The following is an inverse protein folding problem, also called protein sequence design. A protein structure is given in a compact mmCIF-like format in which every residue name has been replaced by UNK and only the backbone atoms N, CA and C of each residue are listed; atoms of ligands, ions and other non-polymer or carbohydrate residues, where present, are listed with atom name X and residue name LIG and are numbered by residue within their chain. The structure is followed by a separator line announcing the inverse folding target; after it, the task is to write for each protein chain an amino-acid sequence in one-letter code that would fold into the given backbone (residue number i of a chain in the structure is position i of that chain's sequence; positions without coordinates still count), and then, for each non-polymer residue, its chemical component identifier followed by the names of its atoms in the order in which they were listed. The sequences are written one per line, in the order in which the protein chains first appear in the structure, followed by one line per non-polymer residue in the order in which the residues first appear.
data_IF_573465364162
#
_entry.id   IF_573465364162
#
_cell.length_a   1.000
_cell.length_b   1.000
_cell.length_c   1.000
_cell.angle_alpha   90.00
_cell.angle_beta   90.00
_cell.angle_gamma   90.00
#
_symmetry.space_group_name_H-M   'P 1'
#
loop_
_entity.id
_entity.type
_entity.pdbx_description
1 polymer ?
#
# COMPACT_ATOMS: atom_id res chain seq x y z
N UNK A 1 -48.88 5.61 -7.86
CA UNK A 1 -47.59 6.62 -7.52
C UNK A 1 -46.73 5.21 -6.38
N UNK A 2 -46.02 3.76 -7.44
CA UNK A 2 -45.75 2.79 -6.56
C UNK A 2 -44.32 2.52 -7.27
N UNK A 3 -43.30 3.26 -7.62
CA UNK A 3 -42.21 2.95 -8.39
C UNK A 3 -40.91 3.41 -8.07
N UNK A 4 -41.15 4.07 -6.78
CA UNK A 4 -39.55 5.05 -6.61
C UNK A 4 -38.92 4.70 -5.44
N UNK A 5 -39.17 3.06 -4.54
CA UNK A 5 -38.65 2.79 -3.42
C UNK A 5 -37.58 1.43 -3.72
N UNK A 6 -36.89 1.44 -4.62
CA UNK A 6 -36.27 -0.27 -5.01
C UNK A 6 -34.76 0.64 -5.40
N UNK A 7 -34.56 1.35 -5.46
CA UNK A 7 -33.15 1.97 -5.80
C UNK A 7 -32.10 1.62 -4.63
N UNK A 8 -32.17 2.06 -3.54
CA UNK A 8 -31.25 2.56 -2.21
C UNK A 8 -30.97 1.27 -1.87
N UNK A 9 -31.28 0.50 -2.16
CA UNK A 9 -30.46 -0.72 -1.64
C UNK A 9 -29.23 -1.54 -2.23
N UNK A 10 -28.54 -0.80 -2.92
CA UNK A 10 -27.28 -0.95 -3.96
C UNK A 10 -26.40 -0.62 -4.13
N UNK A 11 -26.29 0.67 -3.30
CA UNK A 11 -25.23 1.43 -3.20
C UNK A 11 -24.30 1.91 -1.42
N UNK A 12 -24.54 1.07 -0.65
CA UNK A 12 -24.29 1.37 0.35
C UNK A 12 -23.13 -0.31 0.50
N UNK A 13 -22.99 -1.05 0.10
CA UNK A 13 -22.53 -2.42 0.61
C UNK A 13 -21.06 -2.43 -0.34
N UNK A 14 -20.18 -1.40 -0.42
CA UNK A 14 -18.67 -2.01 -0.60
C UNK A 14 -17.87 -1.54 0.55
N UNK A 15 -18.48 -1.02 1.83
CA UNK A 15 -17.41 -0.76 2.71
C UNK A 15 -16.37 -1.79 2.93
N UNK A 16 -15.33 -1.47 2.86
CA UNK A 16 -14.05 -2.44 3.11
C UNK A 16 -13.86 -3.76 3.87
N UNK A 17 -13.87 -4.75 2.83
CA UNK A 17 -12.85 -5.65 3.38
C UNK A 17 -11.56 -5.48 3.60
N UNK A 18 -11.40 -4.51 5.00
CA UNK A 18 -10.23 -4.83 5.15
C UNK A 18 -10.22 -6.55 5.91
N UNK A 19 -9.44 -6.83 5.18
CA UNK A 19 -9.30 -8.31 5.23
C UNK A 19 -7.62 -8.16 6.11
N UNK A 20 -8.20 -7.99 7.93
CA UNK A 20 -6.82 -8.27 8.48
C UNK A 20 -6.06 -9.15 8.05
N UNK A 21 -5.82 -9.72 7.41
CA UNK A 21 -4.47 -10.79 7.29
C UNK A 21 -3.70 -10.75 8.66
N UNK A 22 -2.96 -11.61 9.13
CA UNK A 22 -2.74 -11.58 10.40
C UNK A 22 -0.93 -10.77 9.96
N UNK A 23 -1.16 -9.45 10.88
CA UNK A 23 -0.57 -8.47 9.91
C UNK A 23 1.01 -8.09 10.87
N UNK A 24 1.75 -8.60 10.37
CA UNK A 24 3.09 -8.69 10.96
C UNK A 24 3.76 -7.14 10.80
N UNK A 25 4.61 -6.85 12.83
CA UNK A 25 5.13 -5.90 12.31
C UNK A 25 6.30 -5.43 11.38
N UNK A 26 6.50 -4.54 10.64
CA UNK A 26 7.92 -4.74 9.77
C UNK A 26 8.62 -4.05 10.69
N UNK A 27 9.88 -4.68 10.33
CA UNK A 27 11.11 -3.97 11.43
C UNK A 27 11.62 -4.70 12.52
N UNK A 28 10.53 -5.13 12.81
CA UNK A 28 10.75 -6.28 14.66
C UNK A 28 10.84 -7.80 13.81
N UNK A 29 11.19 -8.62 13.16
CA UNK A 29 11.23 -10.10 13.67
C UNK A 29 11.14 -10.71 12.44
N UNK A 30 10.58 -12.28 12.46
CA UNK A 30 10.21 -13.14 10.85
C UNK A 30 8.88 -13.04 9.80
N UNK A 31 8.54 -12.06 10.61
CA UNK A 31 7.19 -11.73 9.71
C UNK A 31 7.24 -10.45 8.77
N UNK A 32 7.14 -10.75 7.32
CA UNK A 32 6.85 -9.42 6.40
C UNK A 32 5.41 -8.77 6.55
N UNK A 33 5.37 -7.11 6.46
CA UNK A 33 4.29 -6.94 6.34
C UNK A 33 3.64 -6.65 4.38
N UNK A 34 2.29 -6.69 3.83
CA UNK A 34 2.17 -6.44 2.27
C UNK A 34 0.95 -5.33 3.22
N UNK A 35 0.70 -4.68 2.23
CA UNK A 35 -0.60 -3.28 1.81
C UNK A 35 -1.02 -3.17 0.49
N UNK A 36 -2.00 -3.14 0.32
CA UNK A 36 -2.54 -2.52 -0.94
C UNK A 36 -2.80 -1.20 -1.35
N UNK A 37 -2.44 -0.26 -1.88
CA UNK A 37 -2.29 1.50 -2.03
C UNK A 37 -3.34 1.62 -3.32
N UNK A 38 -3.74 3.11 -3.34
CA UNK A 38 -4.28 3.72 -4.14
C UNK A 38 -3.60 4.31 -4.84
N UNK A 39 -3.76 4.58 -6.25
CA UNK A 39 -2.43 4.99 -6.87
C UNK A 39 -3.42 6.33 -7.88
N UNK A 40 -2.96 7.82 -7.95
CA UNK A 40 -3.76 9.06 -8.18
C UNK A 40 -4.01 8.83 -9.51
N UNK A 41 -4.06 7.31 -10.77
CA UNK A 41 -4.44 6.93 -11.15
C UNK A 41 -5.70 5.98 -11.47
N UNK A 42 -5.82 5.82 -10.17
CA UNK A 42 -7.25 4.73 -9.87
C UNK A 42 -6.97 3.28 -9.55
N UNK A 43 -5.34 3.29 -10.36
CA UNK A 43 -4.33 1.70 -9.94
C UNK A 43 -4.43 1.52 -8.46
N UNK A 44 -4.31 0.16 -8.14
CA UNK A 44 -3.80 0.07 -7.26
C UNK A 44 -2.47 -1.14 -6.95
N UNK A 45 -1.67 -0.64 -5.83
CA UNK A 45 -0.19 -1.36 -5.80
C UNK A 45 -0.04 -2.22 -4.76
N UNK A 46 0.10 -3.19 -4.71
CA UNK A 46 0.54 -4.10 -3.48
C UNK A 46 2.13 -4.14 -3.25
N UNK A 47 2.22 -3.21 -1.82
CA UNK A 47 3.36 -3.28 -1.49
C UNK A 47 4.22 -3.91 -0.46
N UNK A 48 5.22 -4.81 -0.24
CA UNK A 48 5.43 -5.95 0.70
C UNK A 48 6.41 -5.14 1.43
N UNK A 49 6.93 -5.57 2.56
CA UNK A 49 8.04 -5.56 3.56
C UNK A 49 8.47 -6.94 4.38
N UNK A 50 9.59 -7.04 4.66
CA UNK A 50 10.70 -8.15 5.39
C UNK A 50 10.41 -7.88 6.73
N UNK A 51 10.10 -8.81 7.06
CA UNK A 51 10.39 -8.46 8.84
C UNK A 51 11.21 -7.79 9.15
N UNK A 52 12.28 -7.58 8.44
CA UNK A 52 13.34 -6.37 8.10
C UNK A 52 13.28 -5.25 8.32
N UNK A 53 11.59 -5.00 8.02
CA UNK A 53 11.85 -3.54 7.43
C UNK A 53 11.98 -3.28 5.87
N UNK A 54 12.71 -4.52 5.44
CA UNK A 54 13.31 -3.92 3.87
C UNK A 54 12.15 -4.55 2.32
N UNK A 55 11.61 -3.17 1.81
CA UNK A 55 11.14 -3.17 0.72
C UNK A 55 11.24 -4.20 -0.34
N UNK A 56 10.02 -5.32 -0.74
CA UNK A 56 10.04 -6.59 -1.23
C UNK A 56 9.55 -6.51 -2.57
N UNK A 57 9.40 -5.32 -3.18
CA UNK A 57 8.96 -5.46 -4.67
C UNK A 57 7.19 -4.63 -4.34
N UNK A 58 7.13 -3.79 -5.57
CA UNK A 58 5.68 -3.63 -5.84
C UNK A 58 4.70 -4.19 -7.07
N UNK A 59 3.73 -4.27 -6.83
CA UNK A 59 3.07 -5.00 -7.74
C UNK A 59 1.81 -4.43 -8.15
N UNK A 60 1.13 -4.19 -9.98
CA UNK A 60 -0.21 -3.85 -9.57
C UNK A 60 -1.28 -4.99 -9.72
N UNK A 61 -2.15 -4.30 -8.39
CA UNK A 61 -2.99 -5.55 -8.04
C UNK A 61 -3.99 -6.48 -9.37
N UNK A 62 -4.67 -5.82 -10.32
CA UNK A 62 -5.17 -6.18 -11.41
C UNK A 62 -4.24 -7.23 -12.02
N UNK A 63 -2.99 -6.95 -12.04
CA UNK A 63 -2.17 -7.40 -13.74
C UNK A 63 -0.98 -8.14 -13.15
N UNK A 64 -0.28 -8.22 -11.87
CA UNK A 64 0.71 -8.33 -10.63
C UNK A 64 1.83 -7.63 -11.72
N UNK A 65 1.35 -6.79 -12.84
CA UNK A 65 2.93 -5.97 -13.38
C UNK A 65 3.71 -5.50 -12.16
N UNK A 66 4.88 -6.04 -12.34
CA UNK A 66 6.25 -5.16 -11.41
C UNK A 66 6.18 -3.76 -11.91
N UNK A 67 6.22 -3.12 -10.38
CA UNK A 67 6.35 -1.60 -10.07
C UNK A 67 8.00 -1.53 -9.86
N UNK A 68 8.16 -0.55 -10.60
CA UNK A 68 9.50 -0.43 -10.80
C UNK A 68 10.08 0.79 -9.61
N UNK A 69 9.99 0.70 -8.43
CA UNK A 69 10.12 2.06 -7.85
C UNK A 69 11.40 3.27 -7.92
N UNK A 70 11.08 4.38 -8.17
CA UNK A 70 11.91 5.47 -8.70
C UNK A 70 12.22 5.94 -7.46
N UNK A 71 11.49 6.68 -6.65
CA UNK A 71 11.05 6.97 -5.31
C UNK A 71 10.28 6.11 -4.01
N UNK A 72 10.76 5.99 -2.97
CA UNK A 72 9.88 5.20 -2.10
C UNK A 72 10.13 5.38 -0.77
N UNK A 73 9.02 5.65 -0.01
CA UNK A 73 8.97 6.43 1.26
C UNK A 73 8.03 5.26 2.13
N UNK A 74 8.64 4.68 3.01
CA UNK A 74 7.85 4.41 3.54
C UNK A 74 8.20 4.31 5.52
N UNK A 75 7.17 4.99 6.30
CA UNK A 75 7.28 5.19 7.57
C UNK A 75 6.39 4.49 8.64
N UNK A 76 6.74 3.99 9.35
CA UNK A 76 6.08 3.08 10.24
C UNK A 76 6.19 3.96 11.42
N UNK A 77 5.01 4.71 12.21
CA UNK A 77 4.96 5.24 13.44
C UNK A 77 4.26 4.41 14.83
N UNK A 78 4.99 4.58 15.83
CA UNK A 78 3.70 3.65 16.89
C UNK A 78 4.14 4.86 17.70
N UNK A 79 2.65 4.94 18.38
CA UNK A 79 2.57 6.42 19.36
C UNK A 79 3.49 7.70 19.06
N UNK A 80 3.30 7.82 17.95
CA UNK A 80 4.15 9.00 17.49
C UNK A 80 5.89 8.93 16.84
N UNK A 81 5.73 7.86 17.68
CA UNK A 81 7.48 7.80 17.52
C UNK A 81 7.66 6.28 15.85
N UNK A 82 8.99 7.05 15.41
CA UNK A 82 9.36 6.29 14.52
C UNK A 82 9.87 4.86 15.06
N UNK A 83 9.32 3.66 14.24
CA UNK A 83 9.71 2.16 14.77
C UNK A 83 10.44 1.59 13.93
N UNK A 84 9.87 1.92 12.31
CA UNK A 84 10.56 1.82 11.35
C UNK A 84 10.43 2.87 9.76
N UNK A 85 11.44 2.70 9.12
CA UNK A 85 11.41 3.36 7.92
C UNK A 85 12.66 3.20 7.06
N UNK A 86 12.13 3.07 5.56
CA UNK A 86 12.84 2.72 4.40
C UNK A 86 12.77 3.76 3.57
N UNK A 87 13.31 4.34 2.66
CA UNK A 87 13.83 5.21 1.73
C UNK A 87 14.34 4.85 0.74
N UNK A 88 13.77 4.62 -0.62
CA UNK A 88 14.78 4.22 -1.89
C UNK A 88 14.82 5.18 -3.05
N UNK A 89 15.47 5.50 -3.24
CA UNK A 89 15.75 6.55 -4.61
C UNK A 89 16.59 6.15 -5.44
N UNK A 90 16.14 5.51 -6.68
CA UNK A 90 16.85 5.81 -7.88
C UNK A 90 17.42 6.57 -8.57
N UNK A 91 18.00 7.09 -8.93
CA UNK A 91 19.13 8.28 -9.52
C UNK A 91 18.99 8.31 -10.96
N UNK A 92 17.89 7.10 -11.53
CA UNK A 92 17.50 7.24 -13.21
C UNK A 92 15.91 8.36 -13.44
N UNK A 93 16.47 9.44 -13.82
CA UNK A 93 16.11 10.74 -13.88
C UNK A 93 15.08 10.84 -15.34
N UNK A 94 14.66 10.00 -16.36
CA UNK A 94 13.60 9.62 -17.32
C UNK A 94 12.69 9.54 -16.93
N UNK A 95 11.71 10.45 -16.89
CA UNK A 95 10.42 10.38 -16.45
C UNK A 95 9.58 9.21 -17.84
N UNK A 96 9.77 7.81 -17.37
CA UNK A 96 8.68 6.92 -18.25
C UNK A 96 7.35 7.19 -18.20
N UNK A 97 7.00 7.41 -19.96
CA UNK A 97 5.39 7.58 -20.16
C UNK A 97 4.18 6.82 -19.32
N UNK A 98 5.13 5.72 -18.50
CA UNK A 98 4.00 5.15 -17.47
C UNK A 98 4.61 4.73 -16.47
N UNK A 99 4.67 6.71 -15.36
CA UNK A 99 4.58 6.94 -14.25
C UNK A 99 3.64 7.09 -13.15
N UNK A 100 3.81 6.45 -11.45
CA UNK A 100 2.76 5.74 -11.48
C UNK A 100 3.10 6.45 -10.12
N UNK A 101 2.53 7.67 -9.35
CA UNK A 101 2.08 8.01 -7.96
C UNK A 101 1.70 7.51 -6.89
N UNK A 102 1.68 6.81 -5.90
CA UNK A 102 1.22 6.06 -4.85
C UNK A 102 1.14 6.18 -3.72
N UNK A 103 0.38 6.83 -3.08
CA UNK A 103 0.15 6.92 -1.34
C UNK A 103 -0.86 6.85 -0.67
N UNK A 104 -0.42 6.08 0.75
CA UNK A 104 -1.74 5.61 2.18
C UNK A 104 -1.16 5.96 3.53
N UNK A 105 -2.47 5.59 4.16
CA UNK A 105 -1.95 5.64 5.31
C UNK A 105 -2.72 4.09 5.84
N UNK A 106 -2.09 3.21 6.49
CA UNK A 106 -2.66 2.12 7.39
C UNK A 106 -2.06 2.37 8.43
N UNK A 107 -3.49 1.84 9.21
CA UNK A 107 -2.77 1.68 10.55
C UNK A 107 -3.25 -0.08 10.67
N UNK A 108 -2.50 -0.55 11.62
CA UNK A 108 -2.31 -2.33 12.11
C UNK A 108 -2.18 -2.21 13.25
N UNK A 109 -2.77 -2.65 14.12
CA UNK A 109 -2.23 -3.27 16.05
C UNK A 109 -0.66 -3.97 15.53
N UNK A 110 0.27 -3.80 16.44
CA UNK A 110 1.34 -4.12 16.48
C UNK A 110 0.80 -5.92 17.35
N UNK A 111 1.26 -6.97 16.78
CA UNK A 111 0.83 -8.22 17.42
C UNK A 111 1.68 -8.41 18.70
N UNK A 112 2.70 -7.68 18.59
CA UNK A 112 3.81 -7.85 19.98
C UNK A 112 3.42 -6.91 21.14
N UNK A 113 2.79 -6.01 20.69
CA UNK A 113 2.38 -4.65 22.22
C UNK A 113 1.31 -4.31 22.22
N UNK A 114 0.44 -4.96 20.99
CA UNK A 114 -1.02 -4.95 21.18
C UNK A 114 -1.33 -3.26 20.61
N UNK A 115 -0.17 -2.23 20.48
CA UNK A 115 -0.74 -0.85 20.15
C UNK A 115 -0.81 -0.39 18.51
N UNK A 116 -1.41 0.32 18.01
CA UNK A 116 -1.36 0.64 16.63
C UNK A 116 -0.64 1.61 16.06
N UNK A 117 -0.02 1.11 14.84
CA UNK A 117 0.88 1.66 14.30
C UNK A 117 0.83 2.23 12.95
N UNK A 118 0.99 3.46 12.85
CA UNK A 118 0.31 4.00 12.09
C UNK A 118 1.51 3.91 10.18
N UNK A 119 1.28 3.29 9.56
CA UNK A 119 2.05 2.59 8.38
C UNK A 119 2.00 4.03 7.23
N UNK A 120 2.75 4.94 7.12
CA UNK A 120 2.55 6.15 6.00
C UNK A 120 3.50 5.33 4.63
N UNK A 121 2.90 5.35 3.41
CA UNK A 121 3.40 5.13 2.00
C UNK A 121 3.60 6.15 1.05
N UNK A 122 4.57 6.13 0.66
CA UNK A 122 4.61 7.08 -0.93
C UNK A 122 5.41 6.40 -1.74
N UNK A 123 4.97 5.86 -3.03
CA UNK A 123 5.39 5.60 -4.12
C UNK A 123 5.40 5.96 -5.26
N UNK A 124 6.66 6.25 -5.94
CA UNK A 124 6.27 7.20 -7.33
C UNK A 124 7.44 5.91 -8.27
N UNK A 125 6.67 4.99 -8.89
CA UNK A 125 7.22 3.98 -9.63
C UNK A 125 7.14 4.21 -11.07
N UNK A 126 7.31 3.66 -12.19
CA UNK A 126 7.19 3.11 -13.47
C UNK A 126 6.62 1.76 -13.75
N UNK A 127 6.10 1.27 -14.78
CA UNK A 127 5.67 0.08 -15.01
C UNK A 127 6.64 0.01 -16.37
N UNK A 128 7.58 -1.16 -16.83
CA UNK A 128 8.20 -1.44 -16.98
C UNK A 128 7.49 -2.08 -18.66
N UNK A 129 6.27 -2.69 -18.93
CA UNK A 129 5.75 -2.88 -19.86
C UNK A 129 4.33 -2.09 -19.35
N UNK A 130 4.07 -1.61 -20.21
CA UNK A 130 2.65 -0.01 -19.98
C UNK A 130 1.55 -1.22 -19.75
N UNK A 131 0.73 -0.60 -19.71
CA UNK A 131 -0.99 -1.15 -19.49
C UNK A 131 -1.26 -1.67 -20.54
N UNK A 132 -1.42 -3.06 -20.62
CA UNK A 132 -2.20 -3.71 -21.55
C UNK A 132 -3.72 -3.66 -21.82
#
# INVERSE_FOLDING_TARGET
MKRILLVVLCALGLFALSAAGAAAKPGHGRNGFSGTFQCTDGSQVSVALSGSGRFSAAHLVPSNAPVVPLKLDIVGTENGQVVFSEHVVKHRTHPRKTTLTCSGTFTQTDPDTGQPITITIGVIGFLPHGRR
#
